data_IF_645606073759
#
_entry.id   IF_645606073759
#
_cell.length_a   1.000
_cell.length_b   1.000
_cell.length_c   1.000
_cell.angle_alpha   90.00
_cell.angle_beta   90.00
_cell.angle_gamma   90.00
#
_symmetry.space_group_name_H-M   'P 1'
#
loop_
_entity.id
_entity.type
_entity.pdbx_description
1 polymer ?
#
# COMPACT_ATOMS: atom_id res chain seq x y z
N UNK A 1 -29.93 -4.88 18.09
CA UNK A 1 -29.79 -4.27 16.93
C UNK A 1 -27.39 -4.79 16.78
N UNK A 2 -27.79 -5.26 15.43
CA UNK A 2 -26.08 -5.16 15.42
C UNK A 2 -25.61 -4.03 15.19
N UNK A 3 -24.45 -3.61 15.97
CA UNK A 3 -23.23 -2.39 16.43
C UNK A 3 -22.67 -1.91 14.50
N UNK A 4 -23.38 -0.78 14.53
CA UNK A 4 -22.68 -0.70 12.74
C UNK A 4 -21.09 -0.18 13.20
N UNK A 5 -20.83 -1.10 12.34
CA UNK A 5 -19.63 -0.74 12.16
C UNK A 5 -18.97 0.43 11.43
N UNK A 6 -18.25 1.12 11.85
CA UNK A 6 -17.30 2.40 11.42
C UNK A 6 -16.34 2.56 11.13
N UNK A 7 -15.79 3.31 10.23
CA UNK A 7 -14.42 3.25 9.88
C UNK A 7 -14.05 4.56 9.35
N UNK A 8 -12.89 5.48 10.02
CA UNK A 8 -12.55 6.46 9.24
C UNK A 8 -11.24 6.70 8.00
N UNK A 9 -11.73 7.30 7.25
CA UNK A 9 -10.79 7.19 6.07
C UNK A 9 -9.93 8.69 5.70
N UNK A 10 -8.71 8.21 6.47
CA UNK A 10 -8.05 9.85 6.01
C UNK A 10 -7.47 9.42 4.88
N UNK A 11 -8.27 10.89 3.72
CA UNK A 11 -7.68 11.05 2.67
C UNK A 11 -9.44 10.54 1.81
N UNK A 12 -9.52 11.72 1.20
CA UNK A 12 -11.08 11.92 0.46
C UNK A 12 -10.41 12.14 -1.05
N UNK A 13 -9.22 11.96 -1.78
CA UNK A 13 -9.20 11.86 -2.98
C UNK A 13 -9.58 11.22 -3.91
N UNK A 14 -9.21 10.37 -5.14
CA UNK A 14 -9.40 9.20 -5.80
C UNK A 14 -9.32 7.76 -5.36
N UNK A 15 -7.72 8.03 -4.61
CA UNK A 15 -7.48 6.92 -3.52
C UNK A 15 -8.45 6.48 -2.63
N UNK A 16 -8.55 7.56 -1.95
CA UNK A 16 -9.72 7.23 -0.81
C UNK A 16 -11.18 6.50 -1.14
N UNK A 17 -11.60 7.04 -2.39
CA UNK A 17 -13.11 6.52 -2.49
C UNK A 17 -12.82 4.92 -3.06
N UNK A 18 -11.65 4.22 -3.59
CA UNK A 18 -11.31 2.92 -3.80
C UNK A 18 -11.10 2.30 -2.27
N UNK A 19 -10.31 2.74 -1.61
CA UNK A 19 -10.22 2.48 -0.37
C UNK A 19 -11.80 2.01 0.30
N UNK A 20 -12.48 3.24 -0.11
CA UNK A 20 -13.95 3.21 1.24
C UNK A 20 -14.88 1.81 0.18
N UNK A 21 -14.66 1.87 -1.38
CA UNK A 21 -15.44 0.45 -1.40
C UNK A 21 -14.94 -0.77 -0.89
N UNK A 22 -13.32 -0.95 -0.49
CA UNK A 22 -12.60 -2.19 0.15
C UNK A 22 -13.15 -2.39 1.66
N UNK A 23 -13.50 -1.01 2.17
CA UNK A 23 -14.05 -1.23 3.68
C UNK A 23 -15.42 -1.57 3.52
N UNK A 24 -16.27 -0.79 2.77
CA UNK A 24 -17.88 -1.66 2.41
C UNK A 24 -17.77 -3.14 2.62
N UNK A 25 -16.48 -3.76 1.27
CA UNK A 25 -16.50 -5.19 1.41
C UNK A 25 -16.19 -6.04 2.44
N UNK A 26 -15.55 -5.02 3.50
CA UNK A 26 -15.28 -5.71 4.78
C UNK A 26 -16.37 -5.59 5.67
N UNK A 27 -17.69 -5.03 5.76
CA UNK A 27 -18.52 -4.96 6.48
C UNK A 27 -19.04 -3.83 7.44
N UNK A 28 -18.09 -2.99 6.72
CA UNK A 28 -18.23 -1.47 7.23
C UNK A 28 -19.30 -0.43 6.86
N UNK A 29 -20.26 -0.40 7.77
CA UNK A 29 -21.20 0.07 7.57
C UNK A 29 -21.34 2.19 7.65
N UNK A 30 -20.94 2.85 7.91
CA UNK A 30 -20.54 4.08 8.23
C UNK A 30 -19.23 4.06 7.59
N UNK A 31 -19.07 4.73 7.01
CA UNK A 31 -17.65 5.66 6.52
C UNK A 31 -17.66 7.21 6.72
N UNK A 32 -16.53 7.42 6.80
CA UNK A 32 -16.35 8.96 7.27
C UNK A 32 -15.14 9.43 6.72
N UNK A 33 -14.87 10.13 5.71
CA UNK A 33 -13.23 10.42 5.05
C UNK A 33 -13.52 11.68 5.78
N UNK A 34 -12.02 11.63 6.38
CA UNK A 34 -10.88 12.51 7.15
C UNK A 34 -10.28 13.37 6.14
N UNK A 35 -9.94 14.40 5.71
CA UNK A 35 -8.71 15.28 5.41
C UNK A 35 -8.93 16.51 5.65
N UNK A 36 -7.13 16.72 5.50
CA UNK A 36 -6.82 17.79 6.38
C UNK A 36 -7.41 19.61 5.62
N UNK A 37 -7.53 19.31 4.67
CA UNK A 37 -7.90 20.25 3.73
C UNK A 37 -9.27 20.64 3.20
N UNK A 38 -10.26 19.59 4.32
CA UNK A 38 -11.43 19.80 4.44
C UNK A 38 -12.29 20.38 5.29
N UNK A 39 -13.25 20.20 6.00
CA UNK A 39 -14.06 20.68 7.00
C UNK A 39 -14.15 19.33 8.14
N UNK A 40 -13.48 18.22 7.29
CA UNK A 40 -13.75 16.95 8.21
C UNK A 40 -12.26 16.70 8.07
N UNK A 41 -11.86 17.20 9.33
CA UNK A 41 -10.03 17.23 9.73
C UNK A 41 -9.96 15.87 10.70
N UNK A 42 -9.04 15.41 10.74
CA UNK A 42 -8.60 14.18 12.07
C UNK A 42 -8.69 15.48 13.25
N UNK A 43 -9.08 15.03 14.25
CA UNK A 43 -8.90 15.18 15.67
C UNK A 43 -9.01 14.25 16.70
N UNK A 44 -8.03 14.53 17.77
CA UNK A 44 -7.91 13.27 18.66
C UNK A 44 -8.53 12.88 20.02
N UNK A 45 -10.12 14.16 19.85
CA UNK A 45 -11.31 13.81 20.21
C UNK A 45 -12.37 13.46 19.23
N UNK A 46 -11.81 13.11 18.26
CA UNK A 46 -13.39 11.95 17.42
C UNK A 46 -13.36 10.92 18.15
N UNK A 47 -14.68 10.20 18.14
CA UNK A 47 -14.83 9.09 18.80
C UNK A 47 -14.17 7.59 18.17
N UNK A 48 -13.74 6.98 19.02
CA UNK A 48 -13.07 5.77 18.62
C UNK A 48 -13.39 4.74 18.22
N UNK A 49 -12.77 4.80 16.49
CA UNK A 49 -13.26 3.42 15.45
C UNK A 49 -11.88 3.39 15.22
N UNK A 50 -12.23 2.17 14.10
CA UNK A 50 -11.08 1.94 12.95
C UNK A 50 -10.87 3.06 12.49
N UNK A 51 -9.41 3.03 11.65
CA UNK A 51 -9.39 4.27 10.76
C UNK A 51 -8.11 3.57 9.59
N UNK A 52 -8.30 3.74 8.13
CA UNK A 52 -7.31 3.47 7.68
C UNK A 52 -6.54 4.55 6.85
N UNK A 53 -5.37 4.73 6.64
CA UNK A 53 -4.87 6.26 6.12
C UNK A 53 -4.79 5.90 4.28
N UNK A 54 -5.80 6.36 3.30
CA UNK A 54 -5.71 6.40 1.94
C UNK A 54 -4.67 7.54 1.43
N UNK A 55 -3.47 7.86 1.88
CA UNK A 55 -2.67 8.37 0.94
C UNK A 55 -2.12 7.98 0.09
N UNK A 56 -1.83 7.77 -1.19
CA UNK A 56 -0.85 7.29 -1.87
C UNK A 56 0.83 7.78 -2.01
N UNK A 57 1.24 9.36 -1.88
CA UNK A 57 2.28 9.40 -0.94
C UNK A 57 2.83 8.71 0.04
N UNK A 58 3.94 7.81 -0.11
CA UNK A 58 4.24 7.01 1.20
C UNK A 58 5.01 7.87 2.23
N UNK A 59 5.90 8.98 2.72
CA UNK A 59 6.22 9.55 3.41
C UNK A 59 5.22 9.97 4.37
N UNK A 60 3.83 11.15 3.27
CA UNK A 60 3.00 11.48 4.29
C UNK A 60 1.99 10.14 4.37
N UNK A 61 1.67 9.30 4.15
CA UNK A 61 1.01 7.92 4.55
C UNK A 61 1.64 7.46 6.03
N UNK A 62 3.08 7.66 6.31
CA UNK A 62 4.06 7.55 7.37
C UNK A 62 3.39 9.00 8.22
N UNK A 63 3.77 9.39 8.34
CA UNK A 63 3.34 10.62 8.96
C UNK A 63 2.20 11.00 9.52
N UNK A 64 0.99 10.62 8.80
CA UNK A 64 -0.58 10.69 9.20
C UNK A 64 -1.02 9.23 9.74
N UNK A 65 -0.08 8.13 9.96
CA UNK A 65 0.35 6.78 10.29
C UNK A 65 0.54 6.95 11.95
N UNK A 66 1.92 7.29 11.84
CA UNK A 66 2.11 7.89 13.15
C UNK A 66 1.49 9.26 14.15
N UNK A 67 0.72 9.99 13.27
CA UNK A 67 0.05 11.19 14.33
C UNK A 67 -1.35 10.18 14.14
N UNK A 68 -1.81 9.82 14.62
CA UNK A 68 -3.22 8.82 14.09
C UNK A 68 -3.15 7.55 15.45
N UNK A 69 -1.64 7.33 15.80
CA UNK A 69 -1.40 5.97 16.26
C UNK A 69 -1.01 6.90 17.71
N UNK A 70 -0.26 7.97 17.97
CA UNK A 70 -0.35 8.30 19.02
C UNK A 70 -1.20 9.34 19.33
N UNK A 71 -2.32 9.38 18.80
CA UNK A 71 -3.74 9.79 19.28
C UNK A 71 -5.03 8.54 19.89
N UNK A 72 -3.97 7.34 19.83
CA UNK A 72 -4.81 6.02 20.20
C UNK A 72 -5.94 5.39 19.42
N UNK A 73 -6.04 5.83 17.91
CA UNK A 73 -6.87 4.89 17.02
C UNK A 73 -6.25 3.62 16.62
N UNK A 74 -6.82 3.16 16.46
CA UNK A 74 -6.15 1.85 16.18
C UNK A 74 -6.29 1.90 14.28
N UNK A 75 -5.53 1.64 13.30
CA UNK A 75 -4.63 1.45 12.13
C UNK A 75 -5.19 0.42 11.54
N UNK A 76 -6.38 -0.35 10.71
CA UNK A 76 -6.41 -1.37 10.19
C UNK A 76 -6.18 -1.75 9.08
N UNK A 77 -5.86 -2.83 8.47
CA UNK A 77 -5.15 -3.39 7.35
C UNK A 77 -6.84 -3.58 6.95
N UNK A 78 -6.76 -3.32 5.51
CA UNK A 78 -7.80 -3.70 4.43
C UNK A 78 -7.74 -4.08 3.56
N UNK A 79 -7.95 -5.47 3.00
CA UNK A 79 -7.71 -6.43 1.97
C UNK A 79 -9.52 -6.64 0.87
N UNK A 80 -9.56 -6.72 0.15
CA UNK A 80 -10.63 -6.63 -1.29
C UNK A 80 -11.23 -7.89 -1.38
N UNK A 81 -12.39 -8.46 -1.30
CA UNK A 81 -12.71 -10.41 -1.69
C UNK A 81 -11.85 -10.56 -2.63
N UNK A 82 -12.01 -9.48 -3.50
CA UNK A 82 -11.17 -10.24 -4.76
C UNK A 82 -9.93 -10.30 -4.86
N UNK A 83 -9.07 -10.20 -3.85
CA UNK A 83 -7.60 -10.26 -3.65
C UNK A 83 -7.73 -12.07 -3.27
N UNK A 84 -6.76 -12.85 -4.15
CA UNK A 84 -5.96 -14.11 -3.74
C UNK A 84 -4.61 -13.76 -3.12
N UNK A 85 -4.80 -14.04 -1.48
CA UNK A 85 -3.97 -14.16 -0.68
C UNK A 85 -3.82 -15.29 -0.09
N UNK A 86 -2.38 -16.33 -0.11
CA UNK A 86 -1.93 -17.13 0.82
C UNK A 86 -1.73 -17.31 1.86
N UNK A 87 -2.04 -18.41 2.26
CA UNK A 87 -2.58 -18.96 3.89
C UNK A 87 -0.99 -18.15 4.98
N UNK A 88 0.00 -18.49 3.48
CA UNK A 88 1.45 -18.60 4.32
C UNK A 88 1.66 -17.29 4.24
N UNK A 89 1.17 -16.22 3.90
CA UNK A 89 1.33 -14.66 3.45
C UNK A 89 1.55 -13.95 4.94
N UNK A 90 1.96 -13.51 4.90
CA UNK A 90 2.30 -11.91 6.67
C UNK A 90 2.03 -10.65 6.04
N UNK A 91 0.50 -10.15 6.76
CA UNK A 91 0.32 -9.14 5.69
C UNK A 91 -0.20 -8.03 7.51
N UNK A 92 1.18 -6.99 7.56
CA UNK A 92 0.99 -6.16 8.78
C UNK A 92 -0.18 -5.12 8.51
N UNK A 93 -0.27 -4.21 9.52
CA UNK A 93 -1.38 -3.76 9.90
C UNK A 93 -1.32 -2.42 8.63
N UNK A 94 -1.78 -1.59 8.77
CA UNK A 94 -2.36 -0.59 7.66
C UNK A 94 -2.00 -0.71 6.38
N UNK A 95 -1.83 -2.21 6.23
CA UNK A 95 -1.69 -2.16 4.49
C UNK A 95 -3.24 -2.70 3.96
N UNK A 96 -3.22 -1.79 2.63
CA UNK A 96 -4.00 -1.93 1.78
C UNK A 96 -3.88 -3.38 0.70
N UNK A 97 -4.77 -3.86 0.27
CA UNK A 97 -4.90 -4.98 -1.08
C UNK A 97 -5.65 -4.66 -1.44
N UNK A 98 -6.02 -4.82 -2.92
CA UNK A 98 -6.78 -4.06 -4.00
C UNK A 98 -7.18 -4.68 -4.46
N UNK A 99 -8.41 -4.97 -5.61
CA UNK A 99 -9.55 -5.85 -6.09
C UNK A 99 -8.40 -6.51 -6.71
N UNK A 100 -8.74 -7.76 -6.99
CA UNK A 100 -7.70 -8.80 -8.04
C UNK A 100 -6.01 -8.96 -7.82
N UNK A 101 -5.37 -8.20 -6.71
CA UNK A 101 -4.08 -8.61 -6.34
C UNK A 101 -4.00 -9.71 -5.93
N UNK A 102 -2.60 -10.46 -5.85
CA UNK A 102 -2.47 -11.93 -6.32
C UNK A 102 -0.72 -11.62 -4.94
N UNK A 103 -1.28 -12.50 -4.07
CA UNK A 103 -0.12 -12.09 -2.78
C UNK A 103 -0.06 -14.30 -2.93
N UNK A 104 1.36 -14.54 -3.10
CA UNK A 104 1.49 -15.80 -3.29
C UNK A 104 2.22 -16.31 -1.77
N UNK A 105 3.25 -17.45 -1.78
CA UNK A 105 3.03 -17.85 -0.53
C UNK A 105 4.72 -17.05 -0.40
N UNK A 106 4.73 -17.04 1.11
CA UNK A 106 5.46 -16.55 2.24
C UNK A 106 5.76 -15.63 1.59
N UNK A 107 5.20 -15.03 0.95
CA UNK A 107 5.37 -13.25 0.64
C UNK A 107 5.11 -12.54 2.34
N UNK A 108 5.47 -11.31 2.58
CA UNK A 108 5.84 -10.16 3.50
C UNK A 108 5.35 -8.86 3.16
N UNK A 109 3.92 -8.05 3.30
CA UNK A 109 3.50 -7.37 3.15
C UNK A 109 3.84 -6.64 4.93
N UNK A 110 5.06 -5.53 4.56
CA UNK A 110 4.96 -4.87 6.05
C UNK A 110 4.09 -3.35 6.11
N UNK A 111 3.91 -2.97 7.28
CA UNK A 111 2.93 -2.07 7.93
C UNK A 111 2.78 -0.87 6.62
N UNK A 112 1.66 -0.03 6.55
CA UNK A 112 1.18 0.76 5.99
C UNK A 112 1.41 0.30 4.15
N UNK A 113 1.65 -0.35 3.99
CA UNK A 113 2.28 -0.80 2.28
C UNK A 113 1.10 -0.64 1.63
N UNK A 114 1.02 -0.21 0.04
CA UNK A 114 0.02 -0.35 -0.45
C UNK A 114 0.17 -1.79 -2.40
N UNK A 115 -0.76 -2.38 -1.98
CA UNK A 115 -0.57 -3.09 -2.89
C UNK A 115 -1.60 -2.75 -3.95
N UNK A 116 -1.35 -2.73 -5.10
CA UNK A 116 -2.63 -1.88 -5.90
C UNK A 116 -3.12 -2.84 -7.00
N UNK A 117 -4.64 -2.67 -7.18
CA UNK A 117 -5.21 -3.31 -8.10
C UNK A 117 -4.81 -4.27 -9.19
N UNK A 118 -4.80 -5.71 -9.57
CA UNK A 118 -4.54 -6.50 -10.15
C UNK A 118 -2.67 -6.79 -9.82
N UNK A 119 -2.03 -6.09 -9.00
CA UNK A 119 -0.89 -6.56 -8.94
C UNK A 119 -0.57 -7.50 -8.47
N UNK A 120 0.60 -8.64 -8.83
CA UNK A 120 1.13 -10.03 -8.59
C UNK A 120 2.35 -9.79 -7.96
N UNK A 121 2.12 -10.17 -7.02
CA UNK A 121 3.40 -10.40 -5.72
C UNK A 121 3.69 -11.89 -5.77
N UNK A 122 4.83 -12.60 -6.24
CA UNK A 122 5.57 -14.11 -6.10
C UNK A 122 5.81 -14.64 -4.97
N UNK A 123 5.85 -15.59 -4.68
CA UNK A 123 6.41 -16.33 -3.76
C UNK A 123 7.75 -15.67 -3.14
N UNK A 124 7.84 -15.62 -1.71
CA UNK A 124 9.28 -15.17 -0.70
C UNK A 124 9.55 -13.92 -0.97
N UNK A 125 8.47 -13.26 -1.96
CA UNK A 125 8.29 -11.60 -1.97
C UNK A 125 8.38 -10.52 -0.78
N UNK A 126 9.60 -9.57 -0.50
CA UNK A 126 9.14 -8.97 1.04
C UNK A 126 8.91 -7.22 0.27
N UNK A 127 8.02 -7.25 0.74
CA UNK A 127 7.46 -5.30 0.58
C UNK A 127 7.75 -4.74 1.29
N UNK A 128 8.47 -4.17 2.24
CA UNK A 128 8.39 -3.39 3.15
C UNK A 128 7.74 -1.68 3.31
N UNK A 129 7.73 -1.53 4.52
CA UNK A 129 6.96 -0.32 5.37
C UNK A 129 6.60 0.52 4.56
N UNK A 130 5.59 0.96 4.50
CA UNK A 130 4.89 2.33 3.15
C UNK A 130 5.57 2.38 2.02
N UNK A 131 6.43 1.20 1.37
CA UNK A 131 5.75 0.89 -0.27
C UNK A 131 4.86 0.74 -1.04
N UNK A 132 4.54 0.78 -2.22
CA UNK A 132 3.71 1.68 -2.84
C UNK A 132 4.02 0.82 -4.02
N UNK A 133 3.40 -0.65 -4.46
CA UNK A 133 3.26 -1.33 -5.59
C UNK A 133 1.77 -1.05 -6.03
N UNK A 134 2.30 -0.14 -7.80
CA UNK A 134 1.34 0.23 -8.43
C UNK A 134 0.00 -1.12 -9.07
N UNK A 135 -0.47 -0.16 -9.71
CA UNK A 135 -1.70 -1.50 -10.43
C UNK A 135 -0.81 -2.05 -11.37
N UNK A 136 -1.21 -3.19 -11.92
CA UNK A 136 -1.03 -4.51 -12.79
C UNK A 136 0.62 -4.41 -13.06
N UNK A 137 1.26 -4.16 -11.65
CA UNK A 137 2.79 -4.74 -11.43
C UNK A 137 2.81 -5.67 -11.17
N UNK A 138 4.04 -6.29 -11.77
CA UNK A 138 4.32 -8.10 -11.10
C UNK A 138 5.35 -7.86 -10.75
N UNK A 139 6.08 -8.67 -9.81
CA UNK A 139 7.01 -9.11 -9.19
C UNK A 139 7.43 -10.60 -9.15
N UNK A 140 8.21 -10.87 -9.48
CA UNK A 140 8.51 -12.66 -9.77
C UNK A 140 9.20 -13.15 -8.08
N UNK A 141 9.23 -14.29 -8.10
CA UNK A 141 9.31 -14.65 -6.77
C UNK A 141 11.02 -13.78 -6.76
N UNK A 142 10.86 -14.28 -5.21
CA UNK A 142 11.89 -13.80 -4.37
C UNK A 142 12.75 -12.10 -4.31
N UNK A 143 11.38 -11.25 -4.63
CA UNK A 143 11.88 -9.87 -4.90
C UNK A 143 11.91 -9.29 -3.62
N UNK A 144 12.80 -8.26 -3.57
CA UNK A 144 12.76 -7.27 -2.25
C UNK A 144 12.63 -6.04 -2.63
N UNK A 145 11.30 -5.51 -2.21
CA UNK A 145 11.08 -3.52 -2.16
C UNK A 145 11.37 -2.85 -1.08
N UNK A 146 12.28 -2.07 -1.23
CA UNK A 146 12.24 -1.21 0.10
C UNK A 146 11.18 -0.23 0.60
N UNK A 147 11.42 0.17 2.05
CA UNK A 147 10.59 1.04 2.44
C UNK A 147 10.90 2.24 1.54
N UNK A 148 9.53 2.69 1.83
CA UNK A 148 8.77 4.34 0.94
C UNK A 148 8.96 4.09 -0.87
N UNK A 149 9.32 2.80 -1.63
CA UNK A 149 9.48 2.52 -2.75
C UNK A 149 8.30 2.63 -3.60
N UNK A 150 8.03 3.24 -4.24
CA UNK A 150 7.25 3.38 -5.25
C UNK A 150 7.53 2.45 -6.56
N UNK A 151 6.83 1.49 -7.02
CA UNK A 151 6.85 0.80 -8.15
C UNK A 151 5.88 1.51 -9.25
N UNK A 152 5.94 2.49 -10.43
CA UNK A 152 5.43 2.42 -10.96
C UNK A 152 4.31 1.64 -11.71
N UNK A 153 3.21 2.13 -12.45
CA UNK A 153 1.94 1.01 -13.20
C UNK A 153 2.59 0.65 -13.76
N UNK A 154 2.13 -0.78 -14.31
CA UNK A 154 2.44 -2.08 -15.24
C UNK A 154 3.92 -2.08 -15.43
N UNK A 155 4.49 -2.33 -13.71
CA UNK A 155 5.99 -2.76 -13.95
C UNK A 155 6.30 -4.29 -13.93
N UNK A 156 7.47 -4.16 -14.53
CA UNK A 156 7.71 -5.99 -14.15
C UNK A 156 9.03 -5.99 -14.00
N UNK A 157 9.17 -6.98 -12.67
CA UNK A 157 10.54 -7.48 -12.03
C UNK A 157 10.68 -8.74 -12.04
N UNK A 158 12.09 -8.84 -12.79
CA UNK A 158 12.17 -10.19 -12.47
C UNK A 158 12.91 -10.60 -11.38
N UNK A 159 13.03 -12.16 -10.91
CA UNK A 159 13.14 -12.82 -9.64
C UNK A 159 14.61 -12.35 -9.14
N UNK A 160 14.47 -12.64 -8.01
CA UNK A 160 15.91 -12.23 -6.99
C UNK A 160 16.46 -10.90 -7.16
N UNK A 161 15.11 -9.92 -7.30
CA UNK A 161 15.86 -8.84 -7.53
C UNK A 161 15.65 -7.72 -6.51
N UNK A 162 16.61 -7.17 -6.04
CA UNK A 162 16.54 -6.20 -4.36
C UNK A 162 16.50 -4.73 -5.25
N UNK A 163 15.32 -3.81 -4.94
CA UNK A 163 14.88 -2.57 -4.87
C UNK A 163 14.94 -2.08 -3.42
N UNK A 164 16.30 -1.04 -3.48
CA UNK A 164 16.62 -0.24 -2.15
C UNK A 164 15.49 0.92 -1.76
N UNK A 165 15.50 1.43 -0.23
CA UNK A 165 14.64 2.21 -0.15
C UNK A 165 14.50 3.68 -1.02
N UNK A 166 13.59 4.34 -0.74
CA UNK A 166 13.34 5.59 -1.23
C UNK A 166 13.25 5.47 -2.49
N UNK A 167 13.03 4.51 -3.42
CA UNK A 167 13.68 4.64 -5.04
C UNK A 167 11.73 4.87 -5.66
N UNK A 168 11.89 5.06 -7.04
CA UNK A 168 10.82 5.34 -8.15
C UNK A 168 11.28 4.35 -9.07
N UNK A 169 10.30 3.78 -9.09
CA UNK A 169 10.47 2.85 -10.82
C UNK A 169 9.21 3.42 -11.67
N UNK A 170 9.97 3.96 -12.66
CA UNK A 170 8.80 4.43 -13.26
C UNK A 170 7.67 3.51 -14.36
N UNK A 171 6.83 4.14 -14.58
CA UNK A 171 5.64 3.35 -15.34
C UNK A 171 6.52 2.16 -16.13
N UNK A 172 5.79 1.40 -16.41
CA UNK A 172 6.10 0.15 -17.72
C UNK A 172 7.54 -0.63 -17.78
N UNK A 173 8.45 0.05 -16.46
CA UNK A 173 9.69 -0.56 -16.39
C UNK A 173 9.42 -2.22 -16.41
N UNK A 174 10.78 -2.47 -17.05
CA UNK A 174 11.18 -4.03 -16.78
C UNK A 174 12.21 -4.02 -16.07
N UNK A 175 12.64 -4.34 -14.84
CA UNK A 175 13.98 -3.87 -13.79
C UNK A 175 14.27 -6.02 -13.95
N UNK A 176 15.61 -5.52 -14.19
CA UNK A 176 16.54 -6.80 -14.87
C UNK A 176 17.85 -6.80 -13.90
N UNK A 177 17.90 -6.46 -13.08
CA UNK A 177 19.11 -6.01 -12.15
C UNK A 177 18.59 -4.98 -10.77
N UNK A 178 19.40 -5.10 -9.39
CA UNK A 178 19.41 -4.74 -8.26
C UNK A 178 19.41 -3.24 -8.54
N UNK A 179 18.49 -2.56 -8.03
CA UNK A 179 18.25 -0.92 -7.75
C UNK A 179 18.91 -0.42 -6.54
N UNK A 180 19.90 0.32 -6.39
CA UNK A 180 20.14 1.15 -5.22
C UNK A 180 19.59 1.82 -4.70
N UNK A 181 19.47 2.36 -3.07
CA UNK A 181 18.63 3.50 -2.37
C UNK A 181 18.51 3.98 -3.13
N UNK A 182 17.48 5.20 -3.10
CA UNK A 182 17.25 6.68 -3.27
C UNK A 182 17.43 7.11 -4.96
N UNK A 183 17.23 5.87 -5.71
CA UNK A 183 17.08 5.70 -6.93
C UNK A 183 15.72 5.97 -7.78
N UNK A 184 15.88 6.60 -8.92
CA UNK A 184 15.02 6.74 -9.96
C UNK A 184 15.32 5.87 -11.21
N UNK A 185 15.22 4.89 -11.49
CA UNK A 185 14.81 3.64 -12.11
C UNK A 185 13.77 3.98 -13.65
N UNK A 186 14.15 3.85 -14.73
CA UNK A 186 12.53 3.58 -15.83
C UNK A 186 13.47 3.19 -17.16
N UNK A 187 11.84 2.30 -17.66
CA UNK A 187 12.50 1.86 -18.97
C UNK A 187 12.36 0.60 -19.29
N UNK A 188 12.79 -0.52 -20.35
CA UNK A 188 12.74 -1.75 -20.88
C UNK A 188 14.31 -1.52 -21.55
N UNK A 189 15.52 -2.40 -20.66
CA UNK A 189 15.54 -2.48 -19.31
C UNK A 189 15.56 -1.39 -18.83
N UNK A 190 14.79 -1.13 -17.65
CA UNK A 190 14.76 -0.09 -16.56
C UNK A 190 16.38 0.48 -16.39
N UNK A 191 17.22 1.57 -16.47
CA UNK A 191 18.01 1.90 -16.55
C UNK A 191 18.15 3.25 -14.92
N UNK A 192 18.96 3.05 -14.09
CA UNK A 192 18.91 4.46 -13.45
C UNK A 192 19.42 5.72 -14.08
N UNK A 193 18.69 6.78 -14.06
CA UNK A 193 18.70 7.87 -14.43
C UNK A 193 18.91 9.44 -13.28
N UNK A 194 18.32 9.11 -12.35
CA UNK A 194 18.62 10.02 -11.20
C UNK A 194 18.51 9.63 -9.99
N UNK A 195 19.53 10.42 -9.41
CA UNK A 195 19.10 10.35 -7.45
C UNK A 195 17.85 10.93 -6.71
N UNK A 196 17.39 10.21 -5.95
CA UNK A 196 16.26 11.28 -5.26
C UNK A 196 16.62 11.95 -3.93
#
# INVERSE_FOLDING_TARGET
MAKTKKIYIYGASGHGLVVADIARNNGYDEIVFLDDASEFKFSPKLEKADIIIAIGENKTRQKISQRVEAAGFEIVTLIHKSAVVSESAVIEKGAVIMPNAVINAKVRIKEGAIINSGAVIEHECVIDKFAHISPNVALAGNVSVGEFTHIGIGSSIIQDISIGKNCIIGAGSVVVRDIKDGTKAYGVPACERAKI
#
